data_IF_215611922235
#
_entry.id   IF_215611922235
#
_cell.length_a   1.000
_cell.length_b   1.000
_cell.length_c   1.000
_cell.angle_alpha   90.00
_cell.angle_beta   90.00
_cell.angle_gamma   90.00
#
_symmetry.space_group_name_H-M   'P 1'
#
loop_
_entity.id
_entity.type
_entity.pdbx_description
1 polymer ?
#
# COMPACT_ATOMS: atom_id res chain seq x y z
N UNK A 1 -56.17 21.33 -33.27
CA UNK A 1 -54.55 20.68 -33.76
C UNK A 1 -54.57 18.75 -32.97
N UNK A 2 -54.91 17.79 -32.93
CA UNK A 2 -54.83 16.91 -31.82
C UNK A 2 -53.34 16.62 -32.64
N UNK A 3 -52.51 15.99 -31.88
CA UNK A 3 -51.04 15.59 -31.90
C UNK A 3 -51.18 14.08 -31.75
N UNK A 4 -50.95 13.82 -32.60
CA UNK A 4 -50.57 12.21 -33.11
C UNK A 4 -49.78 11.53 -31.73
N UNK A 5 -51.07 10.44 -31.34
CA UNK A 5 -49.97 9.64 -30.33
C UNK A 5 -48.79 9.22 -30.35
N UNK A 6 -48.34 8.69 -31.36
CA UNK A 6 -47.27 8.22 -31.74
C UNK A 6 -46.01 9.39 -31.50
N UNK A 7 -46.55 10.81 -32.05
CA UNK A 7 -45.22 11.84 -31.98
C UNK A 7 -44.89 12.05 -30.15
N UNK A 8 -46.15 11.21 -29.91
CA UNK A 8 -45.03 11.87 -27.86
C UNK A 8 -44.74 10.59 -27.63
N UNK A 9 -45.28 9.48 -27.92
CA UNK A 9 -44.25 8.42 -27.69
C UNK A 9 -42.53 8.77 -27.57
N UNK A 10 -42.63 8.86 -29.24
CA UNK A 10 -40.88 9.04 -29.49
C UNK A 10 -40.35 10.45 -28.67
N UNK A 11 -40.87 11.56 -28.42
CA UNK A 11 -40.57 12.77 -27.58
C UNK A 11 -39.83 11.97 -26.32
N UNK A 12 -40.83 11.02 -25.62
CA UNK A 12 -40.55 10.94 -24.18
C UNK A 12 -39.19 9.95 -24.07
N UNK A 13 -39.26 8.97 -25.19
CA UNK A 13 -38.50 8.15 -25.42
C UNK A 13 -36.51 8.70 -25.67
N UNK A 14 -36.74 9.99 -26.56
CA UNK A 14 -35.98 10.36 -26.54
C UNK A 14 -35.25 11.53 -25.37
N UNK A 15 -36.41 12.19 -24.25
CA UNK A 15 -35.93 12.47 -23.37
C UNK A 15 -35.36 11.90 -22.30
N UNK A 16 -35.73 10.19 -22.28
CA UNK A 16 -35.17 9.33 -20.94
C UNK A 16 -34.04 9.28 -21.03
N UNK A 17 -34.03 9.07 -22.93
CA UNK A 17 -32.76 9.06 -23.54
C UNK A 17 -31.10 9.66 -22.94
N UNK A 18 -31.73 11.47 -23.25
CA UNK A 18 -30.84 11.72 -22.98
C UNK A 18 -30.88 12.23 -21.65
N UNK A 19 -31.81 12.08 -20.57
CA UNK A 19 -31.40 12.05 -19.24
C UNK A 19 -30.57 11.18 -18.51
N UNK A 20 -31.12 10.00 -19.45
CA UNK A 20 -30.01 8.61 -19.13
C UNK A 20 -28.24 8.77 -19.72
N UNK A 21 -28.00 9.27 -21.00
CA UNK A 21 -26.56 9.91 -21.50
C UNK A 21 -26.53 10.77 -20.05
N UNK A 22 -26.71 11.97 -20.47
CA UNK A 22 -26.94 13.15 -19.33
C UNK A 22 -26.22 12.78 -17.85
N UNK A 23 -26.98 11.64 -17.00
CA UNK A 23 -26.86 10.88 -16.06
C UNK A 23 -25.55 10.22 -16.18
N UNK A 24 -25.14 9.47 -16.67
CA UNK A 24 -23.53 8.63 -17.67
C UNK A 24 -22.54 9.70 -17.54
N UNK A 25 -22.74 10.84 -18.14
CA UNK A 25 -21.64 11.72 -18.81
C UNK A 25 -21.52 12.78 -17.52
N UNK A 26 -22.42 12.62 -16.84
CA UNK A 26 -22.11 13.66 -15.07
C UNK A 26 -21.68 12.98 -13.61
N UNK A 27 -22.27 11.50 -13.99
CA UNK A 27 -22.26 10.48 -12.77
C UNK A 27 -20.68 10.30 -12.81
N UNK A 28 -19.91 9.93 -13.97
CA UNK A 28 -18.76 9.65 -14.17
C UNK A 28 -17.95 10.63 -13.87
N UNK A 29 -16.57 11.00 -13.65
CA UNK A 29 -15.80 11.04 -13.27
C UNK A 29 -14.72 10.99 -14.38
N UNK A 30 -14.73 12.01 -15.21
CA UNK A 30 -14.18 12.47 -16.68
C UNK A 30 -12.60 12.97 -16.29
N UNK A 31 -11.66 12.77 -15.62
CA UNK A 31 -10.61 13.14 -15.00
C UNK A 31 -9.45 12.61 -16.01
N UNK A 32 -8.22 13.11 -16.29
CA UNK A 32 -7.46 13.00 -17.18
C UNK A 32 -6.50 11.90 -17.22
N UNK A 33 -6.65 11.65 -15.61
CA UNK A 33 -5.30 10.70 -14.96
C UNK A 33 -5.92 10.30 -13.59
N UNK A 34 -5.66 9.16 -13.11
CA UNK A 34 -5.70 8.87 -12.11
C UNK A 34 -5.77 9.37 -10.81
N UNK A 35 -4.39 10.36 -10.97
CA UNK A 35 -3.89 11.10 -10.02
C UNK A 35 -4.68 12.49 -9.67
N UNK A 36 -5.08 12.91 -10.93
CA UNK A 36 -6.02 14.40 -11.34
C UNK A 36 -7.31 14.05 -10.42
N UNK A 37 -8.26 12.57 -10.52
CA UNK A 37 -8.95 12.32 -9.41
C UNK A 37 -8.72 12.13 -8.05
N UNK A 38 -7.71 11.64 -7.66
CA UNK A 38 -7.07 11.54 -6.18
C UNK A 38 -7.12 12.75 -5.34
N UNK A 39 -6.46 13.11 -6.74
CA UNK A 39 -6.78 14.99 -5.92
C UNK A 39 -7.63 15.76 -5.46
N UNK A 40 -8.89 15.21 -6.91
CA UNK A 40 -10.17 15.85 -7.40
C UNK A 40 -11.11 15.41 -6.12
N UNK A 41 -10.86 14.10 -5.41
CA UNK A 41 -11.38 13.35 -4.66
C UNK A 41 -11.60 13.82 -2.62
N UNK A 42 -9.98 14.16 -2.69
CA UNK A 42 -9.22 14.65 -1.61
C UNK A 42 -9.84 16.42 -1.26
N UNK A 43 -9.82 17.02 -2.40
CA UNK A 43 -10.82 18.04 -2.89
C UNK A 43 -12.12 18.84 -1.80
N UNK A 44 -12.49 17.45 -2.51
CA UNK A 44 -14.39 17.37 -2.35
C UNK A 44 -14.82 16.54 -1.20
N UNK A 45 -13.61 16.24 -0.42
CA UNK A 45 -14.03 15.46 0.94
C UNK A 45 -14.53 14.06 0.46
N UNK A 46 -14.78 13.24 -0.40
CA UNK A 46 -14.73 12.09 -1.14
C UNK A 46 -14.07 10.90 -0.59
N UNK A 47 -14.19 9.70 -0.49
CA UNK A 47 -13.64 8.70 0.16
C UNK A 47 -12.71 7.79 -1.22
N UNK A 48 -11.66 7.39 -0.97
CA UNK A 48 -10.78 6.68 -1.87
C UNK A 48 -11.44 5.34 -2.95
N UNK A 49 -12.76 4.99 -2.28
CA UNK A 49 -13.79 3.62 -3.02
C UNK A 49 -14.09 5.05 -4.83
N UNK A 50 -14.36 5.98 -4.40
CA UNK A 50 -14.44 6.68 -5.16
C UNK A 50 -13.80 6.57 -6.84
N UNK A 51 -12.62 5.88 -6.54
CA UNK A 51 -11.63 5.88 -7.84
C UNK A 51 -12.20 4.31 -8.52
N UNK A 52 -13.15 3.96 -8.00
CA UNK A 52 -13.95 2.74 -8.93
C UNK A 52 -15.06 2.91 -9.37
N UNK A 53 -15.31 4.67 -9.46
CA UNK A 53 -16.30 5.22 -10.43
C UNK A 53 -15.11 5.20 -11.80
N UNK A 54 -14.13 5.83 -11.48
CA UNK A 54 -12.76 5.59 -13.38
C UNK A 54 -13.76 4.81 -14.24
N UNK A 55 -13.49 5.43 -15.06
CA UNK A 55 -14.36 4.73 -16.11
C UNK A 55 -13.29 4.86 -17.85
N UNK A 56 -12.58 4.56 -18.28
CA UNK A 56 -11.78 4.35 -19.39
C UNK A 56 -12.50 3.81 -20.35
N UNK A 57 -11.94 4.03 -21.83
CA UNK A 57 -12.06 3.47 -23.52
C UNK A 57 -10.88 2.90 -23.21
N UNK A 58 -11.02 0.90 -23.63
CA UNK A 58 -9.54 0.98 -23.10
C UNK A 58 -9.60 0.21 -24.52
N UNK A 59 -8.95 1.14 -25.51
CA UNK A 59 -8.79 1.09 -26.63
C UNK A 59 -6.94 1.20 -26.88
N UNK A 60 -6.60 0.19 -27.36
CA UNK A 60 -5.18 -0.27 -27.75
C UNK A 60 -3.77 -0.53 -26.46
N UNK A 61 -2.78 0.15 -26.59
CA UNK A 61 -2.00 -0.01 -25.93
C UNK A 61 -1.47 0.11 -24.12
N UNK A 62 -2.90 0.58 -23.66
CA UNK A 62 -3.20 1.56 -22.57
C UNK A 62 -3.23 0.85 -21.16
N UNK A 63 -3.12 0.84 -20.06
CA UNK A 63 -3.08 0.42 -18.90
C UNK A 63 -5.05 0.53 -18.47
N UNK A 64 -5.78 -0.64 -18.29
CA UNK A 64 -6.67 -1.24 -17.94
C UNK A 64 -7.28 -0.24 -17.18
N UNK A 65 -8.65 0.05 -17.29
CA UNK A 65 -9.70 0.40 -16.44
C UNK A 65 -9.68 0.54 -14.93
N UNK A 66 -9.54 -1.12 -14.68
CA UNK A 66 -8.88 -1.69 -13.03
C UNK A 66 -7.25 -0.95 -13.27
N UNK A 67 -6.49 -1.01 -13.83
CA UNK A 67 -5.04 -0.37 -13.06
C UNK A 67 -5.42 0.92 -12.95
N UNK A 68 -6.06 1.94 -13.63
CA UNK A 68 -6.27 3.04 -13.44
C UNK A 68 -6.47 3.07 -12.10
N UNK A 69 -8.43 2.93 -11.81
CA UNK A 69 -8.85 2.59 -10.42
C UNK A 69 -7.51 2.46 -8.95
N UNK A 70 -7.05 0.78 -9.43
CA UNK A 70 -5.70 0.80 -8.32
C UNK A 70 -4.77 1.96 -8.31
N UNK A 71 -4.07 2.93 -9.29
CA UNK A 71 -3.36 3.89 -9.05
C UNK A 71 -4.27 4.73 -8.69
N UNK A 72 -5.06 5.12 -8.61
CA UNK A 72 -6.44 6.25 -7.95
C UNK A 72 -6.46 6.36 -6.54
N UNK A 73 -6.44 4.94 -6.01
CA UNK A 73 -6.81 4.70 -5.09
C UNK A 73 -5.15 4.52 -4.05
N UNK A 74 -3.90 4.29 -4.78
CA UNK A 74 -2.66 4.34 -4.33
C UNK A 74 -2.30 5.46 -4.16
N UNK A 75 -2.54 6.70 -4.61
CA UNK A 75 -1.95 8.16 -5.46
C UNK A 75 -3.01 8.71 -4.42
N UNK A 76 -4.06 8.66 -4.02
CA UNK A 76 -4.70 8.82 -2.92
C UNK A 76 -4.55 8.61 -1.65
N UNK A 77 -3.95 7.46 -1.32
CA UNK A 77 -3.35 6.69 -0.38
C UNK A 77 -1.73 7.89 0.47
N UNK A 78 -1.33 7.86 -1.16
CA UNK A 78 0.33 8.79 -0.69
C UNK A 78 -0.20 9.78 -0.36
N UNK A 79 -0.88 10.80 -1.14
CA UNK A 79 -1.19 12.40 -0.84
C UNK A 79 -2.13 12.77 0.64
N UNK A 80 -2.95 11.57 1.10
CA UNK A 80 -3.39 11.54 2.79
C UNK A 80 -2.89 11.29 3.72
N UNK A 81 -1.50 10.17 3.23
CA UNK A 81 -0.90 9.69 3.80
C UNK A 81 -1.83 8.77 5.16
N UNK A 82 -3.13 8.17 4.54
CA UNK A 82 -3.58 7.50 4.73
C UNK A 82 -3.94 5.91 4.68
N UNK A 83 -2.83 5.15 5.30
CA UNK A 83 -3.08 3.21 4.45
C UNK A 83 -4.60 2.87 4.56
N UNK A 84 -5.59 3.16 5.44
CA UNK A 84 -6.63 2.63 4.99
C UNK A 84 -7.42 2.86 3.75
N UNK A 85 -6.86 3.33 2.98
CA UNK A 85 -7.21 3.46 1.65
C UNK A 85 -6.55 2.41 0.52
N UNK A 86 -5.54 1.78 1.31
CA UNK A 86 -4.92 0.84 1.04
C UNK A 86 -5.78 -0.78 1.44
N UNK A 87 -6.42 -0.96 2.21
CA UNK A 87 -6.69 -1.86 2.08
C UNK A 87 -7.82 -2.32 1.07
N UNK A 88 -8.37 -1.37 -0.08
CA UNK A 88 -9.33 -1.62 -1.13
C UNK A 88 -7.99 -2.22 -1.55
N UNK A 89 -6.76 -1.99 -2.01
CA UNK A 89 -6.30 -3.20 -3.17
C UNK A 89 -5.86 -4.14 -2.03
N UNK A 90 -5.90 -4.20 -0.87
CA UNK A 90 -5.20 -5.46 -0.10
C UNK A 90 -6.36 -6.92 -0.67
N UNK A 91 -5.54 -7.92 -0.68
CA UNK A 91 -4.20 -8.21 -0.32
C UNK A 91 -3.17 -8.48 -1.47
N UNK A 92 -3.54 -7.47 -2.89
CA UNK A 92 -2.33 -7.65 -3.55
C UNK A 92 -1.28 -7.48 -3.81
N UNK A 93 0.23 -7.70 -4.53
CA UNK A 93 0.97 -6.53 -4.57
C UNK A 93 0.90 -5.39 -4.76
N UNK A 94 -0.17 -4.77 -5.13
CA UNK A 94 0.18 -3.49 -5.52
C UNK A 94 -0.60 -2.69 -4.31
N UNK A 95 -1.52 -3.43 -3.21
CA UNK A 95 -1.50 -3.30 -2.02
C UNK A 95 -0.98 -2.36 -0.69
N UNK A 96 0.45 -3.85 -0.92
CA UNK A 96 1.61 -3.83 -0.05
C UNK A 96 2.43 -2.94 -0.79
N UNK A 97 2.58 -2.26 -1.79
CA UNK A 97 3.17 -1.15 -2.94
C UNK A 97 2.56 0.29 -2.20
N UNK A 98 1.09 0.21 -2.53
CA UNK A 98 -0.23 1.57 -1.48
C UNK A 98 0.55 1.37 0.04
N UNK A 99 0.48 0.60 0.81
CA UNK A 99 1.02 0.53 1.90
C UNK A 99 2.33 1.77 2.47
N UNK A 100 3.32 0.88 1.40
CA UNK A 100 4.45 1.71 1.35
C UNK A 100 4.43 3.25 1.06
N UNK A 101 3.83 3.60 0.31
CA UNK A 101 3.58 5.25 0.06
C UNK A 101 2.59 5.88 0.94
N UNK A 102 2.06 5.15 1.70
CA UNK A 102 1.27 5.82 2.82
C UNK A 102 1.49 6.57 3.80
N UNK A 103 2.76 5.05 4.52
CA UNK A 103 3.18 5.06 5.51
C UNK A 103 4.78 6.40 5.41
N UNK A 104 5.12 7.43 6.21
CA UNK A 104 5.72 8.42 6.11
C UNK A 104 7.66 7.56 5.50
N UNK A 105 8.39 8.11 5.52
CA UNK A 105 9.60 7.65 4.95
C UNK A 105 10.34 6.08 5.83
N UNK A 106 10.44 5.17 5.49
CA UNK A 106 10.76 4.15 6.14
C UNK A 106 12.27 4.27 6.38
N UNK A 107 13.20 4.43 7.88
CA UNK A 107 14.35 4.44 7.73
C UNK A 107 15.32 3.52 7.39
N UNK A 108 14.99 2.68 7.12
CA UNK A 108 15.53 1.35 6.77
C UNK A 108 15.01 0.92 4.96
N UNK A 109 15.55 0.98 3.83
CA UNK A 109 15.10 0.16 2.95
C UNK A 109 16.08 -1.43 2.31
N UNK A 110 15.01 -2.29 2.59
CA UNK A 110 15.67 -3.89 2.49
C UNK A 110 15.04 -4.23 1.25
N UNK A 111 16.05 -4.67 0.02
CA UNK A 111 15.62 -4.85 -1.05
C UNK A 111 15.51 -6.52 -1.10
N UNK A 112 14.76 -6.48 -2.21
CA UNK A 112 14.86 -8.44 -2.33
C UNK A 112 15.89 -9.44 -2.67
N UNK A 113 17.29 -7.91 -3.29
CA UNK A 113 18.39 -8.54 -3.45
C UNK A 113 19.28 -9.10 -2.30
N UNK A 114 18.62 -8.46 -1.18
CA UNK A 114 19.62 -8.57 0.30
C UNK A 114 20.44 -7.44 0.62
N UNK A 115 20.11 -6.47 -0.14
CA UNK A 115 20.78 -5.00 0.56
C UNK A 115 19.54 -4.37 1.28
N UNK A 116 20.83 -3.88 2.21
CA UNK A 116 19.88 -3.06 3.72
C UNK A 116 20.69 -1.81 3.28
N UNK A 117 19.73 -0.27 3.01
CA UNK A 117 20.46 0.87 2.93
C UNK A 117 19.62 1.83 4.23
N UNK A 118 20.24 2.44 4.78
CA UNK A 118 19.27 3.75 5.36
C UNK A 118 20.72 4.26 6.82
N UNK A 119 20.07 4.83 7.64
CA UNK A 119 21.19 5.43 8.67
C UNK A 119 22.80 5.32 8.29
N UNK A 120 23.32 6.34 7.39
CA UNK A 120 24.25 6.53 6.61
C UNK A 120 25.09 5.02 5.87
N UNK A 121 24.27 3.80 6.09
CA UNK A 121 25.13 2.63 5.81
C UNK A 121 24.41 2.18 4.54
N UNK A 122 25.52 1.42 3.69
CA UNK A 122 24.76 0.51 2.67
C UNK A 122 25.26 -0.50 2.51
N UNK A 123 25.22 -2.44 3.32
CA UNK A 123 25.33 -3.40 3.38
C UNK A 123 24.35 -4.43 3.35
N UNK A 124 24.92 -5.40 2.61
CA UNK A 124 24.65 -6.58 2.14
C UNK A 124 23.58 -7.28 3.55
N UNK A 125 22.44 -7.92 3.63
CA UNK A 125 21.87 -8.48 4.72
C UNK A 125 22.94 -9.25 5.61
N UNK A 126 24.31 -10.36 4.68
CA UNK A 126 24.99 -11.15 5.26
C UNK A 126 25.89 -10.40 6.23
N UNK A 127 26.45 -9.04 5.53
CA UNK A 127 27.08 -8.37 6.25
C UNK A 127 26.29 -7.82 7.99
N UNK A 128 25.60 -7.27 7.92
CA UNK A 128 24.78 -7.00 8.99
C UNK A 128 25.07 -8.38 10.11
N UNK A 129 25.11 -9.32 9.79
CA UNK A 129 25.99 -10.51 11.02
C UNK A 129 27.37 -10.98 10.84
N UNK A 130 28.07 -10.96 9.68
CA UNK A 130 29.57 -11.27 10.02
C UNK A 130 30.16 -9.71 9.57
N UNK A 131 29.56 -8.80 9.22
CA UNK A 131 30.58 -7.41 9.16
C UNK A 131 31.40 -6.88 9.82
N UNK A 132 32.05 -5.63 9.77
CA UNK A 132 32.77 -5.08 11.35
C UNK A 132 31.48 -4.78 12.05
N UNK A 133 32.20 -4.48 13.72
CA UNK A 133 31.41 -4.06 15.28
C UNK A 133 30.44 -2.41 14.34
N UNK A 134 30.62 -1.82 13.94
CA UNK A 134 30.16 -0.85 13.12
C UNK A 134 28.92 -1.10 12.47
N UNK A 135 28.97 -2.54 11.41
CA UNK A 135 28.03 -2.68 10.39
C UNK A 135 27.01 -3.25 11.09
N UNK A 136 27.34 -4.13 12.28
CA UNK A 136 26.51 -5.36 13.22
C UNK A 136 25.43 -4.37 13.63
N UNK A 137 26.25 -3.28 14.32
CA UNK A 137 26.05 -2.50 15.93
C UNK A 137 25.16 -1.47 15.06
N UNK A 138 24.68 -1.31 13.99
CA UNK A 138 23.74 -0.30 12.80
C UNK A 138 22.14 -0.58 13.05
N UNK A 139 21.49 0.16 13.16
CA UNK A 139 20.42 0.19 13.84
C UNK A 139 19.38 0.25 12.72
N UNK A 140 20.00 0.04 11.17
CA UNK A 140 19.09 -1.06 10.06
C UNK A 140 19.54 -2.25 9.68
N UNK A 141 20.59 -2.41 10.14
CA UNK A 141 20.97 -4.16 10.23
C UNK A 141 19.99 -4.91 11.39
N UNK A 142 20.16 -4.08 12.23
CA UNK A 142 19.15 -4.62 13.66
C UNK A 142 17.66 -5.24 13.11
N UNK A 143 16.98 -3.89 12.56
CA UNK A 143 15.52 -3.81 12.16
C UNK A 143 15.59 -5.52 10.62
N UNK A 144 16.44 -5.09 9.78
CA UNK A 144 16.78 -6.33 9.26
C UNK A 144 17.14 -7.77 9.46
N UNK A 145 17.39 -7.74 10.57
CA UNK A 145 17.44 -8.57 11.36
C UNK A 145 16.42 -9.26 11.78
N UNK A 146 15.57 -8.41 12.81
CA UNK A 146 14.50 -8.50 13.18
C UNK A 146 13.47 -8.73 12.14
N UNK A 147 13.66 -8.37 10.64
CA UNK A 147 12.38 -8.26 9.69
C UNK A 147 12.70 -10.16 9.53
N UNK A 148 13.81 -10.29 9.11
CA UNK A 148 14.37 -12.06 8.25
C UNK A 148 14.26 -13.24 9.24
N UNK A 149 15.39 -12.78 9.94
CA UNK A 149 15.46 -14.06 11.46
C UNK A 149 14.46 -14.37 12.32
N UNK A 150 13.89 -15.94 12.16
CA UNK A 150 12.72 -16.19 12.73
C UNK A 150 12.75 -16.27 13.82
N UNK A 151 13.71 -16.36 14.92
CA UNK A 151 13.58 -16.12 16.42
C UNK A 151 14.70 -14.73 16.56
N UNK A 152 14.52 -13.73 15.70
CA UNK A 152 15.10 -12.38 16.07
C UNK A 152 13.65 -11.47 16.41
N UNK A 153 13.13 -11.12 17.28
CA UNK A 153 11.65 -10.47 17.53
C UNK A 153 12.25 -9.07 18.37
N UNK A 154 13.70 -8.72 19.04
CA UNK A 154 13.96 -8.08 20.30
C UNK A 154 14.24 -6.86 19.49
N UNK A 155 13.21 -5.65 19.68
CA UNK A 155 13.98 -4.23 19.35
C UNK A 155 14.30 -3.28 20.22
N UNK A 156 14.62 -3.94 20.93
CA UNK A 156 14.61 -2.88 22.55
C UNK A 156 15.97 -2.17 22.67
N UNK A 157 17.50 -2.85 21.82
CA UNK A 157 18.06 -2.22 21.36
C UNK A 157 18.17 -0.74 20.58
N UNK A 158 16.77 -0.79 19.65
CA UNK A 158 16.58 0.63 19.45
C UNK A 158 15.95 1.77 19.96
N UNK A 159 15.43 1.50 21.29
CA UNK A 159 14.49 2.03 22.35
C UNK A 159 14.74 3.75 22.29
N UNK A 160 15.96 3.86 21.89
CA UNK A 160 16.62 5.19 21.98
C UNK A 160 16.14 5.84 20.58
N UNK A 161 16.02 5.54 19.94
CA UNK A 161 15.76 5.61 18.48
C UNK A 161 14.19 5.22 18.21
N UNK A 162 13.39 5.89 18.59
CA UNK A 162 12.06 5.81 18.48
C UNK A 162 12.02 5.45 16.58
N UNK A 163 12.19 6.13 15.67
CA UNK A 163 12.13 5.93 14.12
C UNK A 163 12.36 4.49 13.34
N UNK A 164 13.35 3.96 14.58
CA UNK A 164 14.04 2.64 13.94
C UNK A 164 13.84 1.53 14.57
N UNK A 165 13.34 1.76 15.60
CA UNK A 165 12.30 0.83 16.84
C UNK A 165 10.76 0.66 16.61
N UNK A 166 9.80 1.89 15.90
CA UNK A 166 8.45 1.63 15.38
C UNK A 166 8.91 0.63 13.86
N UNK A 167 9.92 0.87 13.07
CA UNK A 167 9.86 0.40 11.51
C UNK A 167 10.57 -1.34 12.35
N UNK A 168 11.02 -1.39 13.55
CA UNK A 168 11.32 -2.94 13.73
C UNK A 168 10.51 -3.57 14.18
N UNK A 169 9.70 -2.91 14.83
CA UNK A 169 7.97 -3.31 15.57
C UNK A 169 7.17 -3.51 14.21
N UNK A 170 7.07 -2.40 13.22
CA UNK A 170 6.37 -2.79 12.24
C UNK A 170 6.90 -4.26 11.26
N UNK A 171 8.20 -4.69 11.04
CA UNK A 171 8.76 -5.97 10.56
C UNK A 171 8.18 -6.86 11.11
N UNK A 172 8.36 -7.15 12.65
CA UNK A 172 8.15 -8.09 13.37
C UNK A 172 6.66 -8.59 13.31
N UNK A 173 6.04 -7.65 13.35
CA UNK A 173 4.64 -7.59 13.37
C UNK A 173 3.91 -9.01 11.79
N UNK A 174 4.45 -7.79 10.93
CA UNK A 174 4.33 -8.44 9.45
C UNK A 174 5.29 -10.20 9.50
N UNK A 175 6.37 -9.94 10.03
CA UNK A 175 7.05 -11.45 9.69
C UNK A 175 6.59 -12.61 10.65
N UNK A 176 5.55 -12.39 12.07
CA UNK A 176 5.12 -13.15 12.50
C UNK A 176 3.82 -13.03 12.21
N UNK A 177 3.09 -12.52 11.46
CA UNK A 177 1.16 -11.93 11.03
C UNK A 177 0.89 -11.63 12.28
N UNK A 178 1.52 -10.90 13.79
CA UNK A 178 1.20 -10.46 14.56
C UNK A 178 0.65 -9.01 15.27
N UNK A 179 -0.57 -8.38 15.44
CA UNK A 179 -0.57 -7.20 15.76
C UNK A 179 -0.71 -6.65 16.94
N UNK A 180 0.14 -7.24 17.58
CA UNK A 180 0.46 -7.04 19.07
C UNK A 180 1.10 -6.02 18.92
N UNK A 181 2.36 -6.69 18.30
CA UNK A 181 4.12 -5.56 17.95
C UNK A 181 3.61 -4.51 17.03
N UNK A 182 2.47 -3.99 16.64
CA UNK A 182 1.52 -2.92 15.84
C UNK A 182 1.31 -1.96 17.31
N UNK A 183 1.07 -2.16 18.28
CA UNK A 183 0.56 -1.47 19.57
C UNK A 183 1.50 -0.82 19.92
N UNK A 184 2.60 -1.05 20.66
CA UNK A 184 3.99 -0.52 20.88
C UNK A 184 4.66 0.55 19.37
N UNK A 185 4.04 0.87 18.22
CA UNK A 185 4.62 2.07 17.55
C UNK A 185 3.89 3.23 17.94
N UNK A 186 5.00 4.24 17.88
CA UNK A 186 4.33 5.55 18.03
C UNK A 186 3.98 6.48 16.82
N UNK A 187 4.25 6.08 15.87
CA UNK A 187 3.60 6.85 14.50
C UNK A 187 2.22 6.13 14.31
N UNK A 188 1.52 6.77 14.18
CA UNK A 188 0.07 6.64 14.01
C UNK A 188 -0.10 6.23 12.39
N UNK A 189 0.28 6.94 11.64
CA UNK A 189 0.37 6.45 10.16
C UNK A 189 1.08 4.71 10.08
N UNK A 190 2.12 4.66 10.46
CA UNK A 190 2.97 3.08 10.70
C UNK A 190 2.53 2.29 11.15
N UNK A 191 1.69 2.65 12.77
CA UNK A 191 0.79 1.48 13.57
C UNK A 191 -0.49 1.02 12.64
N UNK A 192 -0.82 2.35 11.64
CA UNK A 192 -2.43 2.22 10.72
C UNK A 192 -2.05 1.37 9.70
N UNK A 193 -0.89 1.19 9.48
CA UNK A 193 -0.03 0.59 7.99
C UNK A 193 -0.07 -0.92 8.70
N UNK A 194 0.52 -1.21 10.02
CA UNK A 194 1.21 -2.74 10.31
C UNK A 194 -0.27 -3.42 10.74
N UNK A 195 -1.52 -2.71 11.31
CA UNK A 195 -2.89 -3.68 11.48
C UNK A 195 -3.67 -4.07 10.18
N UNK A 196 -3.68 -2.52 9.15
CA UNK A 196 -3.92 -3.55 8.09
C UNK A 196 -3.47 -4.37 7.10
N UNK A 197 -1.62 -4.32 7.39
CA UNK A 197 -1.07 -5.54 6.95
C UNK A 197 -1.05 -6.93 7.60
N UNK A 198 -0.89 -6.73 8.70
CA UNK A 198 -0.88 -7.95 9.34
C UNK A 198 -2.30 -8.47 9.42
N UNK A 199 -3.17 -7.89 9.67
CA UNK A 199 -5.07 -8.48 8.97
C UNK A 199 -5.17 -9.05 7.76
N UNK A 200 -4.31 -8.47 6.83
CA UNK A 200 -4.10 -8.85 5.48
C UNK A 200 -3.41 -9.83 5.24
N UNK A 201 -2.27 -10.51 5.94
CA UNK A 201 -1.54 -11.70 6.09
C UNK A 201 -2.01 -12.76 6.69
N UNK A 202 -3.11 -12.33 7.70
CA UNK A 202 -4.06 -13.64 8.57
C UNK A 202 -4.74 -14.12 7.40
N UNK A 203 -5.79 -12.75 7.17
CA UNK A 203 -6.44 -13.19 5.94
C UNK A 203 -6.65 -14.23 4.96
N UNK A 204 -4.87 -14.05 4.35
CA UNK A 204 -4.59 -14.47 3.50
C UNK A 204 -3.20 -14.78 3.11
N UNK A 205 -2.41 -15.94 3.87
CA UNK A 205 -1.29 -16.45 4.52
C UNK A 205 -0.47 -16.89 3.02
N UNK A 206 -1.04 -16.92 1.94
CA UNK A 206 -0.17 -17.21 0.43
C UNK A 206 0.62 -16.02 -0.10
N UNK A 207 -0.28 -15.00 0.00
CA UNK A 207 0.49 -13.51 -0.17
C UNK A 207 2.08 -13.55 0.10
N UNK A 208 2.29 -13.64 1.04
CA UNK A 208 4.08 -13.92 1.08
C UNK A 208 5.11 -14.74 1.45
N UNK A 209 4.37 -15.71 0.67
CA UNK A 209 5.14 -17.15 0.04
C UNK A 209 6.19 -17.04 -0.47
N UNK A 210 7.02 -16.35 0.15
CA UNK A 210 8.33 -15.35 -0.50
C UNK A 210 8.92 -14.26 -0.10
N UNK A 211 7.96 -12.83 0.17
CA UNK A 211 8.23 -12.22 0.55
C UNK A 211 9.21 -12.40 2.07
N UNK A 212 9.42 -12.92 2.70
CA UNK A 212 10.21 -13.64 4.29
C UNK A 212 10.30 -15.03 3.77
N UNK A 213 11.41 -15.80 2.92
CA UNK A 213 12.47 -16.93 3.38
C UNK A 213 12.42 -16.52 4.48
N UNK A 214 11.95 -17.24 5.42
CA UNK A 214 12.00 -17.52 7.05
C UNK A 214 13.32 -17.95 7.06
N UNK A 215 14.66 -17.33 7.57
CA UNK A 215 15.96 -18.01 7.62
C UNK A 215 15.99 -18.31 9.28
N UNK A 216 16.20 -19.36 9.29
CA UNK A 216 15.85 -20.42 11.11
C UNK A 216 17.12 -19.68 11.54
N UNK A 217 18.00 -19.54 11.23
CA UNK A 217 18.79 -19.42 11.90
C UNK A 217 20.18 -18.84 11.03
N UNK A 218 20.70 -17.98 12.02
CA UNK A 218 21.80 -17.36 11.47
C UNK A 218 22.72 -18.15 10.61
N UNK A 219 22.68 -19.25 11.10
CA UNK A 219 23.51 -20.71 10.07
C UNK A 219 23.15 -20.39 8.85
N UNK A 220 22.14 -20.32 8.90
CA UNK A 220 21.89 -20.46 7.04
C UNK A 220 21.93 -19.48 6.05
N UNK A 221 22.42 -18.58 6.40
CA UNK A 221 23.08 -17.27 5.94
C UNK A 221 24.42 -17.73 5.57
N UNK A 222 24.63 -18.44 5.67
CA UNK A 222 26.39 -19.18 4.97
C UNK A 222 26.28 -20.02 4.16
N UNK A 223 24.91 -20.69 4.23
CA UNK A 223 25.40 -21.91 2.82
C UNK A 223 24.45 -21.60 1.26
#
# INVERSE_FOLDING_TARGET
MQLSPKLAIGSIVLIALMAYLGAHIFYYEHSKSPEELAEKLIENNRSAGDCFLFRTFDIGPRPTTYEMQMRCVREYASLTKDPTACELLLPSSYGWSCLGVATDHRACVMLMSGEVRGNGMNAQWKECVTGSEEIKSNACCKVALAAKVENINDCNSLDSQPRFYDECQYRVALKNRDSKYCETINSENLKSACLIGTKAMQANPSICEGCSSKIKNVDELFR
#
